data_IF_375567393256
#
_entry.id   IF_375567393256
#
_cell.length_a   1.000
_cell.length_b   1.000
_cell.length_c   1.000
_cell.angle_alpha   90.00
_cell.angle_beta   90.00
_cell.angle_gamma   90.00
#
_symmetry.space_group_name_H-M   'P 1'
#
loop_
_entity.id
_entity.type
_entity.pdbx_description
1 polymer ?
#
# COMPACT_ATOMS: atom_id res chain seq x y z
N UNK A 1 -19.72 -7.15 10.13
CA UNK A 1 -18.61 -5.93 10.28
C UNK A 1 -17.37 -5.59 10.08
N UNK A 2 -16.34 -7.00 10.64
CA UNK A 2 -14.90 -7.29 10.96
C UNK A 2 -14.77 -8.08 9.58
N UNK A 3 -15.22 -8.55 9.08
CA UNK A 3 -14.75 -9.22 7.84
C UNK A 3 -14.19 -9.10 6.43
N UNK A 4 -15.81 -7.77 6.25
CA UNK A 4 -15.25 -6.73 4.68
C UNK A 4 -14.33 -5.75 4.94
N UNK A 5 -14.56 -5.21 6.20
CA UNK A 5 -13.19 -4.17 6.69
C UNK A 5 -12.11 -4.65 6.43
N UNK A 6 -11.42 -5.98 7.26
CA UNK A 6 -10.38 -6.65 7.06
C UNK A 6 -10.06 -7.28 5.69
N UNK A 7 -10.86 -7.04 4.94
CA UNK A 7 -10.55 -8.19 3.37
C UNK A 7 -10.14 -6.83 2.90
N UNK A 8 -10.76 -5.18 2.90
CA UNK A 8 -10.66 -4.35 2.27
C UNK A 8 -9.28 -3.57 2.57
N UNK A 9 -8.90 -3.88 3.64
CA UNK A 9 -7.18 -3.65 4.38
C UNK A 9 -6.37 -4.40 3.87
N UNK A 10 -6.55 -5.72 3.78
CA UNK A 10 -5.63 -6.96 3.29
C UNK A 10 -5.05 -6.34 1.65
N UNK A 11 -6.57 -6.08 1.30
CA UNK A 11 -6.08 -5.02 -0.63
C UNK A 11 -5.42 -4.02 -0.49
N UNK A 12 -5.67 -3.28 0.36
CA UNK A 12 -4.60 -2.42 0.56
C UNK A 12 -3.43 -2.08 0.86
N UNK A 13 -3.32 -3.09 1.78
CA UNK A 13 -1.92 -3.17 2.13
C UNK A 13 -1.38 -4.17 1.26
N UNK A 14 -1.59 -5.41 0.36
CA UNK A 14 -1.44 -5.77 -1.07
C UNK A 14 -1.14 -5.10 -1.93
N UNK A 15 -1.38 -4.04 -2.43
CA UNK A 15 -1.50 -2.62 -3.28
C UNK A 15 -0.34 -1.74 -2.91
N UNK A 16 -0.27 -1.25 -1.43
CA UNK A 16 0.67 -0.72 -1.05
C UNK A 16 2.31 -1.49 -1.71
N UNK A 17 2.12 -2.61 -0.82
CA UNK A 17 3.48 -4.07 -0.80
C UNK A 17 3.84 -3.98 -1.94
N UNK A 18 3.17 -4.10 -2.76
CA UNK A 18 3.09 -3.99 -4.18
C UNK A 18 4.19 -3.27 -4.79
N UNK A 19 3.23 -1.82 -4.94
CA UNK A 19 4.07 -0.71 -5.31
C UNK A 19 5.58 -0.52 -4.93
N UNK A 20 5.38 -0.56 -3.42
CA UNK A 20 6.93 -0.52 -2.65
C UNK A 20 8.17 -1.66 -3.35
N UNK A 21 7.44 -2.45 -3.41
CA UNK A 21 8.54 -3.96 -4.43
C UNK A 21 8.80 -3.36 -5.06
N UNK A 22 8.10 -3.08 -6.23
CA UNK A 22 8.09 -2.67 -7.75
C UNK A 22 9.63 -1.42 -7.50
N UNK A 23 9.29 -0.67 -6.88
CA UNK A 23 10.00 1.04 -6.33
C UNK A 23 11.34 0.42 -5.86
N UNK A 24 11.08 -0.73 -4.84
CA UNK A 24 12.42 -1.18 -4.99
C UNK A 24 13.45 -1.68 -5.92
N UNK A 25 12.63 -2.26 -6.70
CA UNK A 25 13.53 -3.14 -7.76
C UNK A 25 13.97 -2.10 -8.81
N UNK A 26 13.19 -1.26 -9.14
CA UNK A 26 13.51 -0.54 -9.84
C UNK A 26 14.88 0.70 -9.64
N UNK A 27 14.97 0.62 -7.84
CA UNK A 27 15.98 1.49 -7.50
C UNK A 27 17.01 0.21 -7.48
N UNK A 28 17.22 -0.52 -7.37
CA UNK A 28 18.02 -1.98 -7.54
C UNK A 28 18.82 -2.28 -8.56
N UNK A 29 18.04 -2.16 -10.16
CA UNK A 29 18.05 -1.92 -11.23
C UNK A 29 19.25 -0.83 -11.58
N UNK A 30 18.32 0.56 -11.15
CA UNK A 30 18.86 2.02 -11.60
C UNK A 30 20.22 1.66 -10.94
N UNK A 31 20.57 1.16 -10.06
CA UNK A 31 22.22 1.38 -9.75
C UNK A 31 23.18 0.32 -9.56
N UNK A 32 22.18 -0.99 -10.28
CA UNK A 32 23.40 -2.18 -10.89
C UNK A 32 23.69 -1.56 -12.28
N UNK A 33 23.29 -0.64 -13.20
CA UNK A 33 23.05 -0.58 -14.26
C UNK A 33 23.69 0.92 -14.22
N UNK A 34 23.64 2.04 -13.15
CA UNK A 34 24.60 3.33 -13.61
C UNK A 34 25.96 3.05 -12.39
N UNK A 35 26.29 1.82 -12.03
CA UNK A 35 27.91 1.43 -11.16
C UNK A 35 28.13 0.58 -10.99
N UNK A 36 29.58 0.24 -11.26
CA UNK A 36 30.36 -0.77 -11.47
C UNK A 36 30.95 -0.71 -9.77
N UNK A 37 30.85 -0.72 -9.08
CA UNK A 37 31.28 -0.75 -7.59
C UNK A 37 30.33 -1.12 -6.83
N UNK A 38 30.03 -2.08 -6.09
CA UNK A 38 29.45 -2.95 -4.95
C UNK A 38 29.66 -1.85 -4.03
N UNK A 39 29.95 -0.93 -3.46
CA UNK A 39 29.62 -0.26 -2.10
C UNK A 39 28.93 0.71 -2.54
N UNK A 40 29.12 1.30 -3.51
CA UNK A 40 27.87 2.44 -4.42
C UNK A 40 26.70 1.64 -4.17
N UNK A 41 26.80 0.45 -4.95
CA UNK A 41 25.08 -0.22 -4.46
C UNK A 41 24.36 -0.41 -3.03
N UNK A 42 25.65 -0.87 -2.45
CA UNK A 42 24.87 -1.01 -1.01
C UNK A 42 24.31 0.19 -0.79
N UNK A 43 25.44 1.92 -0.72
CA UNK A 43 24.57 3.01 -0.60
C UNK A 43 23.47 3.30 -1.25
N UNK A 44 23.37 3.15 -2.53
CA UNK A 44 22.19 3.66 -3.31
C UNK A 44 20.95 3.46 -2.68
N UNK A 45 21.46 1.22 -2.60
CA UNK A 45 19.91 1.00 -2.25
C UNK A 45 19.63 0.72 -1.10
N UNK A 46 20.23 0.87 0.22
CA UNK A 46 20.12 1.38 1.43
C UNK A 46 19.60 2.39 1.60
N UNK A 47 20.05 3.49 1.31
CA UNK A 47 19.76 4.74 1.10
C UNK A 47 18.56 5.00 0.57
N UNK A 48 18.25 4.64 -0.31
CA UNK A 48 16.96 4.71 -1.21
C UNK A 48 15.88 4.01 -0.75
N UNK A 49 16.39 2.44 -0.15
CA UNK A 49 15.25 1.65 0.71
C UNK A 49 14.75 2.75 1.71
N UNK A 50 15.86 3.21 2.59
CA UNK A 50 15.38 4.20 3.92
C UNK A 50 14.36 5.09 3.58
N UNK A 51 14.62 6.32 2.25
CA UNK A 51 13.99 7.15 2.03
C UNK A 51 12.41 6.97 1.28
N UNK A 52 12.40 5.66 0.44
CA UNK A 52 11.43 5.32 0.33
C UNK A 52 10.35 4.36 1.36
N UNK A 53 10.76 3.73 1.99
CA UNK A 53 10.30 3.48 3.53
C UNK A 53 9.44 4.70 4.12
N UNK A 54 10.06 5.57 4.41
CA UNK A 54 10.07 6.56 4.74
C UNK A 54 8.89 7.54 3.84
N UNK A 55 8.67 7.37 3.02
CA UNK A 55 7.61 8.32 1.63
C UNK A 55 6.54 7.53 2.04
N UNK A 56 6.51 6.39 1.99
CA UNK A 56 5.31 4.87 1.57
C UNK A 56 4.86 5.19 3.11
N UNK A 57 5.34 5.58 4.29
CA UNK A 57 4.82 5.74 5.89
C UNK A 57 3.68 6.88 5.73
N UNK A 58 4.40 7.86 5.19
CA UNK A 58 3.96 9.18 5.38
C UNK A 58 3.03 9.07 4.26
N UNK A 59 2.75 8.52 3.14
CA UNK A 59 1.48 8.49 2.08
C UNK A 59 0.63 7.48 2.68
N UNK A 60 1.04 6.31 3.64
CA UNK A 60 0.15 5.73 4.24
C UNK A 60 -0.99 6.03 5.10
N UNK A 61 -0.07 6.85 5.95
CA UNK A 61 -0.91 7.94 7.18
C UNK A 61 -0.91 9.09 6.88
N UNK A 62 -1.47 9.73 5.69
CA UNK A 62 -2.47 10.48 5.54
C UNK A 62 -3.24 9.61 3.95
N UNK A 63 -3.11 8.52 4.07
CA UNK A 63 -4.27 7.70 3.29
C UNK A 63 -5.20 7.33 4.04
N UNK A 64 -4.63 6.64 5.15
CA UNK A 64 -5.61 5.82 5.69
C UNK A 64 -6.79 6.88 6.26
N UNK A 65 -6.75 7.81 6.90
CA UNK A 65 -8.21 8.49 7.53
C UNK A 65 -9.86 8.28 5.77
N UNK A 66 -8.64 8.68 4.76
CA UNK A 66 -9.67 8.44 3.79
C UNK A 66 -10.58 7.26 3.28
N UNK A 67 -9.38 6.21 3.74
CA UNK A 67 -9.43 4.82 3.59
C UNK A 67 -10.35 4.44 4.70
N UNK A 68 -10.62 4.33 5.91
CA UNK A 68 -11.37 4.23 6.92
C UNK A 68 -12.61 4.67 6.39
N UNK A 69 -13.04 6.23 5.93
CA UNK A 69 -13.83 6.60 5.12
C UNK A 69 -14.82 5.97 3.92
N UNK A 70 -13.66 5.42 3.02
CA UNK A 70 -14.34 4.61 1.84
C UNK A 70 -14.70 3.19 2.85
N UNK A 71 -14.31 2.68 3.41
CA UNK A 71 -14.97 1.46 3.71
C UNK A 71 -16.07 1.59 4.80
N UNK A 72 -16.38 2.55 5.25
CA UNK A 72 -17.40 2.70 6.22
C UNK A 72 -18.19 2.82 5.48
N UNK A 73 -18.68 3.77 4.34
CA UNK A 73 -19.80 3.75 2.94
C UNK A 73 -19.83 2.85 2.57
N UNK A 74 -18.70 2.05 2.16
CA UNK A 74 -18.83 0.27 1.31
C UNK A 74 -19.49 -0.23 2.29
N UNK A 75 -19.58 -0.93 3.47
CA UNK A 75 -19.81 -1.33 4.66
C UNK A 75 -21.55 -0.69 4.62
N UNK A 76 -21.70 0.19 4.57
CA UNK A 76 -22.92 1.05 4.81
C UNK A 76 -24.08 0.55 4.13
N UNK A 77 -23.41 0.96 1.95
CA UNK A 77 -24.22 -0.01 1.13
C UNK A 77 -24.30 -1.58 1.10
N UNK A 78 -23.42 -1.82 1.89
CA UNK A 78 -23.63 -3.97 1.81
C UNK A 78 -24.61 -3.94 2.57
N UNK A 79 -24.92 -3.32 3.84
CA UNK A 79 -25.45 -3.37 5.07
C UNK A 79 -27.32 -2.86 4.73
N UNK A 80 -27.33 -1.88 3.31
CA UNK A 80 -28.48 -1.21 2.99
C UNK A 80 -29.11 -2.27 1.76
N UNK A 81 -28.13 -2.82 1.41
CA UNK A 81 -28.56 -3.86 0.10
C UNK A 81 -29.16 -5.49 1.07
N UNK A 82 -28.26 -5.48 1.89
CA UNK A 82 -29.12 -6.96 2.26
C UNK A 82 -30.28 -7.12 2.99
N UNK A 83 -30.79 -5.83 3.60
CA UNK A 83 -31.65 -5.14 4.25
C UNK A 83 -32.85 -5.09 3.21
N UNK A 84 -32.24 -4.95 2.17
CA UNK A 84 -34.02 -4.88 0.93
C UNK A 84 -34.00 -6.39 0.35
N UNK A 85 -33.00 -6.79 0.50
CA UNK A 85 -32.99 -8.39 -0.06
C UNK A 85 -33.57 -9.33 0.87
N UNK A 86 -33.92 -8.98 2.15
CA UNK A 86 -34.17 -9.85 3.12
C UNK A 86 -35.73 -9.20 3.55
N UNK A 87 -36.13 -8.13 3.02
CA UNK A 87 -37.91 -7.68 2.83
C UNK A 87 -38.21 -8.04 1.48
N UNK A 88 -37.78 -8.71 0.49
CA UNK A 88 -38.74 -9.58 -0.39
C UNK A 88 -38.57 -11.08 -0.31
#
# INVERSE_FOLDING_TARGET
>A
MGKSLVVFQTFLVAVFASIYIYLMAELTVYTVSTSDSGLVWVIMIGGGAVLLSIAMALIAAILQPAIYLLAAIAVGIGALVNRLYSRV
#
